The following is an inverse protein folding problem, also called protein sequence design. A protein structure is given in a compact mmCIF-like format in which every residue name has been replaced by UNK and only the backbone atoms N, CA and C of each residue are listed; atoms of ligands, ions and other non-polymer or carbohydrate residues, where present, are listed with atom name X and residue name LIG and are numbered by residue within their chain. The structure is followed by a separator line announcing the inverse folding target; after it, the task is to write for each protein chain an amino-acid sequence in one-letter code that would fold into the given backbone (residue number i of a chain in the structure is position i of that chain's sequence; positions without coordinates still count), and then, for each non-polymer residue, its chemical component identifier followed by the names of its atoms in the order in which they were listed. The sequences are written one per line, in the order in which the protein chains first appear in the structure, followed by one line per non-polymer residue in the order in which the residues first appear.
data_IF_784338984407
#
_entry.id   IF_784338984407
#
_cell.length_a   1.000
_cell.length_b   1.000
_cell.length_c   1.000
_cell.angle_alpha   90.00
_cell.angle_beta   90.00
_cell.angle_gamma   90.00
#
_symmetry.space_group_name_H-M   'P 1'
#
loop_
_entity.id
_entity.type
_entity.pdbx_description
1 polymer ?
#
# COMPACT_ATOMS: atom_id res chain seq x y z
N UNK A 1 0.06 26.06 8.56
CA UNK A 1 -0.65 25.68 7.29
C UNK A 1 -2.12 25.43 7.42
N UNK A 2 -2.76 26.10 6.44
CA UNK A 2 -4.25 25.79 6.01
C UNK A 2 -3.96 24.91 4.91
N UNK A 3 -4.50 23.78 4.85
CA UNK A 3 -4.74 22.44 3.85
C UNK A 3 -5.93 22.65 2.97
N UNK A 4 -6.44 23.02 1.75
CA UNK A 4 -7.15 23.01 1.25
C UNK A 4 -8.14 21.53 1.18
N UNK A 5 -7.85 20.42 1.74
CA UNK A 5 -8.23 19.20 1.93
C UNK A 5 -8.21 18.73 3.48
N UNK A 6 -9.52 17.92 3.63
CA UNK A 6 -9.18 17.32 5.19
C UNK A 6 -7.93 16.18 5.13
N UNK A 7 -6.61 16.50 6.09
CA UNK A 7 -5.93 15.91 6.56
C UNK A 7 -6.35 14.90 7.47
N UNK A 8 -5.25 13.85 7.87
CA UNK A 8 -5.58 12.97 8.75
C UNK A 8 -5.06 13.60 10.36
N UNK A 9 -5.97 13.05 11.24
CA UNK A 9 -5.88 13.62 13.13
C UNK A 9 -4.53 13.21 13.33
N UNK A 10 -3.30 13.53 14.40
CA UNK A 10 -2.32 12.84 14.60
C UNK A 10 -2.43 11.93 14.91
N UNK A 11 -1.49 11.00 14.88
CA UNK A 11 -1.09 9.79 15.84
C UNK A 11 -1.00 10.09 17.18
N UNK A 12 -1.93 9.14 18.14
CA UNK A 12 -1.74 8.92 19.49
C UNK A 12 -0.61 9.07 19.91
N UNK A 13 0.48 9.70 21.25
CA UNK A 13 1.40 9.37 21.47
C UNK A 13 1.86 7.95 21.24
N UNK A 14 3.14 7.96 20.96
CA UNK A 14 3.60 6.56 21.10
C UNK A 14 2.91 5.53 20.22
N UNK A 15 2.08 6.05 19.93
CA UNK A 15 1.16 4.67 18.90
C UNK A 15 2.00 4.45 17.43
N UNK A 16 2.81 5.98 17.06
CA UNK A 16 3.52 6.00 15.30
C UNK A 16 5.13 6.32 15.55
N UNK A 17 5.93 6.29 14.38
CA UNK A 17 6.83 7.10 14.17
C UNK A 17 6.99 7.49 12.75
N UNK A 18 5.83 8.00 12.42
CA UNK A 18 6.05 8.27 11.19
C UNK A 18 5.91 9.77 10.77
N UNK A 19 6.44 10.89 11.71
CA UNK A 19 7.25 11.96 11.64
C UNK A 19 6.35 13.29 10.77
N UNK A 20 4.81 12.75 11.20
CA UNK A 20 4.06 14.26 10.70
C UNK A 20 4.63 15.26 11.02
N UNK A 21 5.07 15.32 11.91
CA UNK A 21 5.52 16.80 12.73
C UNK A 21 6.23 17.74 11.88
N UNK A 22 7.14 16.66 11.38
CA UNK A 22 8.59 16.94 10.56
C UNK A 22 8.61 16.83 8.81
N UNK A 23 7.22 15.97 8.74
CA UNK A 23 6.55 16.45 7.31
C UNK A 23 6.17 17.45 6.80
N UNK A 24 5.03 18.27 8.05
CA UNK A 24 4.61 19.25 8.18
C UNK A 24 5.45 20.82 8.32
N UNK A 25 6.59 20.25 8.78
CA UNK A 25 7.85 21.45 9.07
C UNK A 25 8.17 21.42 7.66
N UNK A 26 8.51 20.96 6.51
CA UNK A 26 9.37 20.99 5.71
C UNK A 26 8.09 21.31 4.27
N UNK A 27 8.36 22.59 3.67
CA UNK A 27 7.53 22.55 2.44
C UNK A 27 7.78 22.42 1.51
N UNK A 28 8.56 21.45 1.30
CA UNK A 28 9.11 20.79 -0.07
C UNK A 28 8.50 19.43 -0.02
N UNK A 29 8.04 18.88 1.34
CA UNK A 29 7.50 17.69 1.41
C UNK A 29 6.46 17.17 0.82
N UNK A 30 6.20 15.78 0.27
CA UNK A 30 4.90 15.52 0.03
C UNK A 30 4.26 14.98 1.00
N UNK A 31 3.01 15.59 0.74
CA UNK A 31 1.33 16.15 2.06
C UNK A 31 0.71 15.25 1.40
N UNK A 32 1.06 14.35 0.01
CA UNK A 32 -0.08 13.53 -0.10
C UNK A 32 -0.77 12.91 0.62
N UNK A 33 0.62 12.29 1.07
CA UNK A 33 0.07 11.18 2.55
C UNK A 33 -0.84 11.50 3.85
N UNK A 34 -0.77 12.44 4.22
CA UNK A 34 -1.58 13.48 4.47
C UNK A 34 -3.35 13.36 4.56
N UNK A 35 -3.47 13.00 3.34
CA UNK A 35 -4.74 12.92 2.79
C UNK A 35 -5.77 11.65 2.87
N UNK A 36 -4.92 10.43 3.69
CA UNK A 36 -5.42 9.18 4.15
C UNK A 36 -5.77 9.42 5.37
N UNK A 37 -7.03 9.81 5.47
CA UNK A 37 -7.72 9.81 6.91
C UNK A 37 -8.43 8.57 7.03
N UNK A 38 -8.92 8.26 8.36
CA UNK A 38 -9.51 6.88 8.81
C UNK A 38 -10.01 6.99 8.18
N UNK A 39 -11.13 7.42 7.87
CA UNK A 39 -12.07 7.02 6.61
C UNK A 39 -11.48 6.55 5.28
N UNK A 40 -10.84 7.09 4.77
CA UNK A 40 -10.05 6.80 3.62
C UNK A 40 -9.34 5.67 3.77
N UNK A 41 -8.62 5.64 4.66
CA UNK A 41 -7.51 4.08 4.88
C UNK A 41 -8.53 2.65 5.22
N UNK A 42 -10.00 3.06 5.79
CA UNK A 42 -10.56 2.32 5.65
C UNK A 42 -11.43 2.06 4.42
N UNK A 43 -11.77 3.13 3.67
CA UNK A 43 -12.25 3.08 2.47
C UNK A 43 -11.41 1.82 1.35
N UNK A 44 -9.90 2.71 1.11
CA UNK A 44 -8.29 2.07 0.64
C UNK A 44 -8.40 0.19 1.30
N UNK A 45 -8.42 0.12 2.61
CA UNK A 45 -8.33 -1.41 3.02
C UNK A 45 -9.56 -2.21 2.53
N UNK A 46 -10.75 -1.71 2.20
CA UNK A 46 -11.85 -2.61 1.84
C UNK A 46 -11.77 -2.97 0.62
N UNK A 47 -11.37 -1.84 -0.40
CA UNK A 47 -10.84 -2.01 -2.19
C UNK A 47 -9.86 -2.96 -2.05
N UNK A 48 -9.10 -3.40 -1.58
CA UNK A 48 -7.86 -3.77 -1.88
C UNK A 48 -8.09 -5.46 -1.23
N UNK A 49 -9.25 -5.74 -0.13
CA UNK A 49 -9.30 -6.60 0.42
C UNK A 49 -10.50 -7.64 -0.62
N UNK A 50 -10.53 -6.31 -1.43
CA UNK A 50 -11.70 -6.73 -3.23
C UNK A 50 -11.42 -6.63 -4.39
N UNK A 51 -9.91 -6.62 -4.78
CA UNK A 51 -9.04 -6.17 -5.76
C UNK A 51 -9.67 -7.84 -6.51
N UNK A 52 -10.05 -7.21 -7.56
CA UNK A 52 -10.57 -8.39 -8.85
C UNK A 52 -9.78 -9.03 -9.90
N UNK A 53 -8.42 -8.99 -9.99
CA UNK A 53 -7.87 -9.30 -11.03
C UNK A 53 -6.40 -8.57 -10.53
N UNK A 54 -5.16 -9.00 -11.66
CA UNK A 54 -4.18 -8.51 -11.18
C UNK A 54 -3.93 -7.19 -11.96
N UNK A 55 -4.41 -6.70 -12.95
CA UNK A 55 -4.79 -5.68 -13.72
C UNK A 55 -5.34 -4.67 -12.91
N UNK A 56 -6.53 -5.37 -12.21
CA UNK A 56 -6.91 -4.31 -10.85
C UNK A 56 -5.87 -3.90 -9.67
N UNK A 57 -5.41 -4.78 -9.31
CA UNK A 57 -3.99 -4.52 -8.31
C UNK A 57 -3.38 -3.56 -9.23
N UNK A 58 -2.59 -3.68 -9.92
CA UNK A 58 -1.58 -2.43 -10.54
C UNK A 58 -2.59 -1.29 -10.77
N UNK A 59 -3.96 -1.39 -11.19
CA UNK A 59 -4.80 -0.17 -11.56
C UNK A 59 -4.11 0.75 -9.76
N UNK A 60 -4.68 0.11 -8.87
CA UNK A 60 -5.04 0.20 -7.65
C UNK A 60 -4.03 0.53 -7.25
N UNK A 61 -2.68 0.13 -7.47
CA UNK A 61 -1.01 0.66 -6.81
C UNK A 61 -0.88 1.88 -7.71
N UNK A 62 -0.54 1.58 -9.00
CA UNK A 62 -0.76 3.40 -9.48
C UNK A 62 -1.67 4.51 -9.40
N UNK A 63 -3.16 4.36 -8.83
CA UNK A 63 -3.93 5.41 -8.20
C UNK A 63 -2.97 5.38 -6.68
N UNK A 64 -2.73 4.54 -5.73
CA UNK A 64 -2.46 4.70 -4.36
C UNK A 64 -1.05 5.86 -4.56
N UNK A 65 -0.32 5.66 -5.17
CA UNK A 65 1.20 6.57 -5.69
C UNK A 65 0.37 7.59 -6.32
N UNK A 66 0.00 7.69 -7.13
CA UNK A 66 -0.66 9.41 -7.60
C UNK A 66 -1.33 10.26 -6.73
N UNK A 67 -2.37 9.31 -5.52
CA UNK A 67 -3.34 9.99 -5.22
C UNK A 67 -2.34 10.23 -3.63
N UNK A 68 -1.78 9.20 -3.03
CA UNK A 68 -1.24 9.48 -1.77
C UNK A 68 0.51 9.56 -1.79
N UNK A 69 1.24 9.13 -2.67
CA UNK A 69 2.95 8.94 -2.73
C UNK A 69 3.12 8.38 -2.58
N UNK A 70 2.25 6.72 -2.43
CA UNK A 70 2.45 5.57 -1.38
C UNK A 70 2.93 4.14 -2.58
N UNK A 71 4.44 4.28 -2.61
CA UNK A 71 4.80 2.95 -3.27
C UNK A 71 4.45 1.46 -2.51
N UNK A 72 4.04 0.60 -3.27
CA UNK A 72 3.84 -0.90 -2.60
C UNK A 72 4.65 -1.54 -3.85
N UNK A 73 5.84 -2.33 -3.37
CA UNK A 73 6.22 -3.28 -4.40
C UNK A 73 5.76 -4.84 -3.83
N UNK A 74 5.48 -5.46 -4.65
CA UNK A 74 4.94 -7.11 -4.98
C UNK A 74 5.91 -8.24 -5.29
N UNK A 75 6.41 -8.81 -4.75
CA UNK A 75 7.47 -9.50 -5.35
C UNK A 75 6.85 -10.93 -4.79
N UNK A 76 6.68 -11.63 -5.30
CA UNK A 76 7.01 -13.19 -4.99
C UNK A 76 8.25 -13.77 -4.61
N UNK A 77 8.37 -14.25 -3.57
CA UNK A 77 9.54 -15.08 -3.49
C UNK A 77 10.16 -16.32 -4.17
N UNK A 78 11.24 -16.20 -3.78
CA UNK A 78 11.84 -17.38 -5.36
C UNK A 78 11.86 -18.98 -4.00
N UNK A 79 11.44 -18.97 -2.93
CA UNK A 79 10.88 -20.23 -2.62
C UNK A 79 9.88 -20.65 -2.71
N UNK A 80 9.76 -21.42 -3.84
CA UNK A 80 8.85 -22.37 -4.44
C UNK A 80 7.05 -22.67 -4.20
N UNK A 81 6.71 -21.28 -3.16
CA UNK A 81 5.25 -21.23 -2.69
C UNK A 81 4.62 -20.36 -3.40
N UNK A 82 4.12 -21.24 -4.06
CA UNK A 82 3.38 -20.56 -5.34
C UNK A 82 1.68 -20.33 -4.57
N UNK A 83 1.57 -19.53 -3.62
CA UNK A 83 0.61 -19.12 -2.78
C UNK A 83 0.60 -17.88 -2.16
N UNK A 84 -0.10 -17.24 -1.41
CA UNK A 84 -0.67 -15.79 -0.81
C UNK A 84 0.55 -15.61 0.12
N UNK A 85 1.08 -16.73 0.64
CA UNK A 85 2.30 -16.63 1.90
C UNK A 85 3.50 -16.21 1.32
N UNK A 86 4.01 -16.77 -0.05
CA UNK A 86 4.99 -16.97 -1.07
C UNK A 86 5.35 -15.36 -1.53
N UNK A 87 4.39 -14.31 -1.38
CA UNK A 87 4.66 -13.15 -1.86
C UNK A 87 4.60 -12.16 -1.18
N UNK A 88 6.23 -11.32 -1.26
CA UNK A 88 6.27 -10.50 -0.61
C UNK A 88 5.89 -8.82 -0.35
N UNK A 89 5.33 -8.52 0.16
CA UNK A 89 4.49 -6.87 -0.15
C UNK A 89 5.27 -5.71 0.93
N UNK A 90 5.70 -4.97 0.58
CA UNK A 90 6.50 -4.24 0.69
C UNK A 90 5.63 -2.21 0.89
N UNK A 91 5.68 -1.86 1.48
CA UNK A 91 5.75 -0.39 1.38
C UNK A 91 7.19 0.28 1.42
N UNK A 92 7.28 1.43 0.42
CA UNK A 92 8.01 2.23 0.46
C UNK A 92 8.15 3.18 1.95
N UNK A 93 9.67 3.18 2.50
CA UNK A 93 9.37 4.16 3.32
C UNK A 93 9.58 5.94 3.35
N UNK A 94 8.49 6.23 3.79
CA UNK A 94 8.13 7.78 3.70
C UNK A 94 7.96 8.32 5.11
N UNK A 95 7.88 9.63 5.05
CA UNK A 95 7.55 10.61 6.35
C UNK A 95 6.07 10.57 6.01
N UNK A 96 5.12 10.82 7.37
CA UNK A 96 3.39 10.47 7.55
C UNK A 96 2.93 9.54 7.22
N UNK A 97 3.86 8.47 6.66
CA UNK A 97 2.78 6.77 6.43
C UNK A 97 3.31 6.46 7.70
N UNK A 98 1.64 6.16 8.54
CA UNK A 98 1.25 5.51 9.47
C UNK A 98 1.64 3.71 9.66
N UNK A 99 2.34 3.80 10.95
CA UNK A 99 2.66 2.17 11.30
C UNK A 99 0.88 1.56 11.03
N UNK A 100 -0.39 1.31 11.46
CA UNK A 100 -1.06 1.47 10.90
C UNK A 100 -1.35 0.95 9.40
N UNK A 101 -1.17 1.71 9.34
CA UNK A 101 -1.29 1.56 7.02
C UNK A 101 -0.16 0.60 6.89
N UNK A 102 1.02 1.03 7.43
CA UNK A 102 2.39 0.31 6.73
C UNK A 102 1.91 -0.93 6.78
N UNK A 103 1.00 -1.75 7.78
CA UNK A 103 1.02 -3.11 7.93
C UNK A 103 -0.35 -3.54 7.59
N UNK A 104 -1.67 -2.75 7.43
CA UNK A 104 -3.09 -2.62 7.09
C UNK A 104 -3.05 -3.05 5.52
N UNK A 105 -2.23 -1.92 4.88
CA UNK A 105 -2.23 -2.53 2.96
C UNK A 105 -1.33 -3.77 2.98
N UNK A 106 -0.66 -3.96 2.97
CA UNK A 106 -0.23 -5.42 2.84
C UNK A 106 -1.30 -6.35 3.39
N UNK A 107 -1.70 -6.67 4.81
CA UNK A 107 -2.62 -7.40 5.21
C UNK A 107 -4.03 -7.38 4.32
N UNK A 108 -4.60 -6.05 3.85
CA UNK A 108 -5.55 -6.32 2.65
C UNK A 108 -5.44 -6.89 1.45
N UNK A 109 -3.98 -6.27 0.93
CA UNK A 109 -3.75 -6.83 -0.07
C UNK A 109 -3.84 -8.82 0.18
N UNK A 110 -3.40 -9.44 0.83
CA UNK A 110 -3.11 -10.84 1.04
C UNK A 110 -4.53 -11.39 1.26
N UNK A 111 -5.77 -10.49 1.82
CA UNK A 111 -6.79 -10.94 1.92
C UNK A 111 -7.16 -11.12 0.39
N UNK A 112 -7.04 -10.06 -0.40
CA UNK A 112 -7.21 -10.22 -1.60
C UNK A 112 -6.93 -11.38 -2.35
N UNK A 113 -5.77 -11.77 -2.05
CA UNK A 113 -5.24 -12.61 -2.47
C UNK A 113 -5.78 -14.00 -2.17
N UNK A 114 -6.00 -14.44 -0.83
CA UNK A 114 -6.53 -15.08 -0.44
C UNK A 114 -7.93 -15.44 -0.86
N UNK A 115 -8.20 -14.82 -1.17
CA UNK A 115 -10.30 -14.05 -1.77
C UNK A 115 -10.06 -14.55 -3.25
N UNK A 116 -8.88 -14.49 -3.90
CA UNK A 116 -8.75 -14.42 -5.59
C UNK A 116 -7.40 -14.82 -5.64
N UNK A 117 -7.32 -16.27 -5.34
CA UNK A 117 -5.92 -16.94 -5.65
C UNK A 117 -5.49 -16.95 -6.93
N UNK A 118 -6.53 -16.71 -8.00
CA UNK A 118 -6.07 -16.43 -9.54
C UNK A 118 -4.90 -15.33 -9.75
N UNK A 119 -5.25 -14.08 -8.86
CA UNK A 119 -4.41 -13.05 -9.33
C UNK A 119 -2.77 -13.28 -8.83
N UNK A 120 -2.48 -14.15 -7.64
CA UNK A 120 -1.36 -14.71 -7.57
C UNK A 120 -0.52 -15.58 -8.35
N UNK A 121 -1.73 -16.43 -9.19
CA UNK A 121 -1.26 -17.40 -10.19
C UNK A 121 -0.68 -16.46 -11.67
N UNK A 122 -1.46 -15.56 -11.79
CA UNK A 122 -1.23 -14.33 -13.00
C UNK A 122 0.28 -13.89 -12.51
N UNK A 123 0.39 -13.16 -11.09
CA UNK A 123 1.92 -12.71 -10.34
C UNK A 123 2.82 -13.35 -11.31
N UNK A 124 3.06 -15.04 -10.96
CA UNK A 124 3.92 -15.60 -10.94
C UNK A 124 3.97 -15.59 -12.37
N UNK A 125 2.58 -16.24 -13.04
CA UNK A 125 3.14 -16.44 -14.47
C UNK A 125 3.88 -15.00 -15.34
N UNK A 126 3.32 -13.54 -14.95
CA UNK A 126 3.76 -12.75 -15.80
C UNK A 126 5.31 -12.93 -15.16
N UNK A 127 6.28 -13.08 -13.87
CA UNK A 127 7.36 -13.24 -13.65
C UNK A 127 8.34 -14.56 -14.48
N UNK A 128 7.60 -15.16 -14.27
CA UNK A 128 8.58 -16.42 -15.26
C UNK A 128 8.37 -16.24 -16.96
N UNK A 129 7.52 -15.54 -17.22
CA UNK A 129 7.36 -15.36 -18.70
C UNK A 129 8.56 -13.98 -18.91
N UNK A 130 9.26 -13.69 -17.85
CA UNK A 130 10.27 -12.36 -17.67
C UNK A 130 11.50 -12.73 -17.23
N UNK A 131 11.47 -13.64 -16.81
CA UNK A 131 12.76 -14.72 -16.14
C UNK A 131 13.48 -15.74 -16.89
N UNK A 132 12.64 -15.90 -18.04
CA UNK A 132 13.02 -17.27 -19.15
C UNK A 132 14.21 -16.55 -20.50
N UNK A 133 15.22 -15.98 -19.76
CA UNK A 133 16.42 -15.94 -20.65
C UNK A 133 18.01 -15.85 -20.04
#
# INVERSE_FOLDING_TARGET
MNFPFPIRQECPPGACVCDRDRLLADPAADFRVLRLTKEEEKRLVARLENISSLEDLRAMQGRIHAQLGIVIHITPSENEVRTSRGIAIQLEDQLGLCRKTRTAIPAAIRRGFDNRPEIVYALLNERDLLSGT
#
